data_IF_451132063716
#
_entry.id   IF_451132063716
#
_cell.length_a   1.000
_cell.length_b   1.000
_cell.length_c   1.000
_cell.angle_alpha   90.00
_cell.angle_beta   90.00
_cell.angle_gamma   90.00
#
_symmetry.space_group_name_H-M   'P 1'
#
loop_
_entity.id
_entity.type
_entity.pdbx_description
1 polymer ?
#
# COMPACT_ATOMS: atom_id res chain seq x y z
N UNK A 1 23.26 -8.34 -22.63
CA UNK A 1 22.65 -8.79 -21.56
C UNK A 1 21.85 -9.52 -22.24
N UNK A 2 21.49 -10.40 -21.74
CA UNK A 2 19.63 -11.26 -22.15
C UNK A 2 18.93 -10.38 -21.47
N UNK A 3 17.33 -10.22 -22.09
CA UNK A 3 16.89 -9.65 -21.65
C UNK A 3 15.89 -10.21 -20.02
N UNK A 4 16.51 -11.55 -20.19
CA UNK A 4 16.26 -12.08 -18.85
C UNK A 4 17.28 -12.05 -17.93
N UNK A 5 18.30 -11.91 -18.02
CA UNK A 5 19.50 -11.31 -17.26
C UNK A 5 19.44 -9.74 -17.04
N UNK A 6 18.85 -9.25 -17.84
CA UNK A 6 18.67 -7.59 -17.05
C UNK A 6 17.58 -7.52 -16.20
N UNK A 7 16.43 -8.27 -15.99
CA UNK A 7 15.54 -8.24 -15.43
C UNK A 7 15.25 -8.85 -14.15
N UNK A 8 16.24 -10.54 -14.36
CA UNK A 8 16.66 -10.77 -12.98
C UNK A 8 17.47 -9.79 -12.19
N UNK A 9 18.46 -8.83 -12.52
CA UNK A 9 19.25 -7.77 -11.69
C UNK A 9 18.19 -7.41 -11.67
N UNK A 10 17.59 -6.94 -11.98
CA UNK A 10 16.34 -5.16 -11.45
C UNK A 10 15.81 -6.29 -10.17
N UNK A 11 15.53 -7.53 -10.78
CA UNK A 11 14.72 -7.71 -9.04
C UNK A 11 15.55 -8.32 -8.45
N UNK A 12 16.81 -8.93 -8.39
CA UNK A 12 17.95 -8.43 -7.26
C UNK A 12 18.07 -7.14 -6.63
N UNK A 13 18.26 -6.19 -7.55
CA UNK A 13 18.41 -5.18 -7.51
C UNK A 13 17.49 -4.23 -6.50
N UNK A 14 15.84 -4.90 -6.39
CA UNK A 14 14.87 -4.45 -5.61
C UNK A 14 14.78 -4.99 -4.48
N UNK A 15 15.27 -6.25 -4.29
CA UNK A 15 15.67 -6.96 -2.98
C UNK A 15 13.41 -6.96 -2.77
N UNK A 16 13.03 -7.52 -3.67
CA UNK A 16 11.68 -7.41 -3.55
C UNK A 16 11.38 -8.48 -4.61
N UNK A 17 10.57 -9.62 -3.97
CA UNK A 17 9.61 -10.92 -4.69
C UNK A 17 8.68 -10.53 -5.01
N UNK A 18 7.91 -10.04 -5.83
CA UNK A 18 6.40 -10.26 -6.71
C UNK A 18 5.92 -11.29 -7.65
N UNK A 19 5.04 -11.99 -6.35
CA UNK A 19 4.02 -13.50 -6.70
C UNK A 19 3.52 -12.85 -7.52
N UNK A 20 2.72 -11.95 -8.03
CA UNK A 20 1.77 -11.09 -8.25
C UNK A 20 1.58 -11.36 -9.92
N UNK A 21 3.08 -11.24 -10.62
CA UNK A 21 3.33 -11.44 -11.92
C UNK A 21 3.94 -12.62 -12.14
N UNK A 22 3.21 -13.53 -12.95
CA UNK A 22 3.94 -14.72 -12.90
C UNK A 22 5.20 -14.67 -14.17
N UNK A 23 5.25 -13.32 -14.90
CA UNK A 23 6.49 -13.59 -15.39
C UNK A 23 7.96 -13.84 -14.55
N UNK A 24 7.39 -12.91 -13.09
CA UNK A 24 8.47 -12.98 -12.35
C UNK A 24 8.40 -14.45 -11.55
N UNK A 25 7.39 -14.94 -11.40
CA UNK A 25 7.31 -16.55 -10.94
C UNK A 25 7.73 -17.05 -11.51
N UNK A 26 7.72 -17.07 -13.02
CA UNK A 26 8.61 -18.00 -13.52
C UNK A 26 10.17 -17.87 -13.43
N UNK A 27 10.67 -16.68 -13.58
CA UNK A 27 12.05 -16.70 -13.27
C UNK A 27 12.51 -16.63 -11.79
N UNK A 28 11.39 -16.49 -10.94
CA UNK A 28 11.81 -17.07 -9.54
C UNK A 28 12.42 -18.60 -9.01
N UNK A 29 11.58 -19.18 -10.00
CA UNK A 29 11.33 -20.44 -9.95
C UNK A 29 12.67 -21.12 -10.77
N UNK A 30 12.77 -20.62 -11.81
CA UNK A 30 13.93 -21.14 -12.77
C UNK A 30 15.12 -20.90 -11.87
N UNK A 31 15.46 -19.90 -11.22
CA UNK A 31 16.75 -19.11 -10.97
C UNK A 31 16.98 -19.18 -9.41
N UNK A 32 15.87 -19.32 -8.28
CA UNK A 32 15.94 -19.25 -7.34
C UNK A 32 15.89 -21.09 -6.79
N UNK A 33 16.82 -21.57 -5.68
CA UNK A 33 17.09 -22.83 -4.97
C UNK A 33 15.54 -23.12 -4.74
N UNK A 34 14.98 -24.03 -5.04
CA UNK A 34 13.55 -24.47 -4.68
C UNK A 34 13.27 -24.93 -3.09
N UNK A 35 14.36 -24.96 -2.11
CA UNK A 35 13.84 -24.85 -0.78
C UNK A 35 14.15 -23.89 -0.62
N UNK A 36 15.05 -22.17 -0.74
CA UNK A 36 14.53 -20.92 -0.67
C UNK A 36 13.21 -20.44 -0.92
N UNK A 37 12.52 -20.68 -2.19
CA UNK A 37 11.70 -21.06 -3.08
C UNK A 37 9.94 -21.31 -1.62
N UNK A 38 10.59 -22.58 -2.06
CA UNK A 38 9.27 -22.94 -0.57
C UNK A 38 9.26 -22.16 0.65
N UNK A 39 10.50 -21.79 1.41
CA UNK A 39 10.40 -21.60 2.75
C UNK A 39 9.82 -19.52 2.72
N UNK A 40 9.58 -19.44 1.64
CA UNK A 40 9.08 -18.18 1.05
C UNK A 40 7.26 -18.28 0.70
N UNK A 41 7.54 -19.18 0.06
CA UNK A 41 5.85 -19.86 -0.28
C UNK A 41 5.11 -19.87 1.71
N UNK A 42 5.71 -21.16 2.05
CA UNK A 42 5.39 -21.30 3.67
C UNK A 42 4.89 -19.84 4.11
N UNK A 43 5.78 -18.98 4.31
CA UNK A 43 5.66 -17.46 5.18
C UNK A 43 4.61 -17.19 4.17
N UNK A 44 4.39 -17.07 3.08
CA UNK A 44 2.98 -16.57 2.72
C UNK A 44 1.68 -17.29 3.20
N UNK A 45 1.79 -18.80 3.31
CA UNK A 45 0.95 -19.36 3.51
C UNK A 45 0.20 -19.05 4.94
N UNK A 46 1.44 -19.10 5.94
CA UNK A 46 1.61 -18.75 7.47
C UNK A 46 0.80 -17.37 7.50
N UNK A 47 1.06 -15.94 6.54
CA UNK A 47 0.47 -15.05 6.51
C UNK A 47 -1.04 -15.13 6.33
N UNK A 48 -1.24 -15.76 5.26
CA UNK A 48 -3.12 -16.45 5.37
C UNK A 48 -3.76 -17.30 6.07
N UNK A 49 -3.03 -17.84 6.95
CA UNK A 49 -3.48 -18.50 8.08
C UNK A 49 -3.65 -17.70 9.40
N UNK A 50 -3.46 -16.79 8.97
CA UNK A 50 -3.36 -15.40 10.63
C UNK A 50 -4.96 -14.50 9.82
N UNK A 51 -5.92 -14.50 8.63
CA UNK A 51 -6.84 -14.27 8.15
C UNK A 51 -8.07 -14.10 9.11
N UNK A 52 -8.31 -12.91 10.08
CA UNK A 52 -9.84 -12.83 11.01
C UNK A 52 -10.59 -13.59 10.01
N UNK A 53 -11.29 -14.61 10.56
CA UNK A 53 -13.14 -15.38 10.28
C UNK A 53 -13.93 -14.25 10.80
N UNK A 54 -14.27 -13.32 9.90
CA UNK A 54 -15.14 -12.37 10.30
C UNK A 54 -16.35 -13.11 10.45
N UNK A 55 -16.99 -12.02 11.58
CA UNK A 55 -18.46 -12.78 11.93
C UNK A 55 -19.67 -11.98 10.97
N UNK A 56 -20.26 -13.19 9.99
CA UNK A 56 -21.18 -12.60 9.24
C UNK A 56 -22.30 -11.84 8.82
N UNK A 57 -22.69 -11.59 10.73
CA UNK A 57 -23.48 -10.84 11.12
C UNK A 57 -23.31 -9.30 11.13
N UNK A 58 -21.54 -9.01 10.82
CA UNK A 58 -20.78 -7.72 11.31
C UNK A 58 -20.81 -7.15 9.68
N UNK A 59 -20.69 -8.46 8.58
CA UNK A 59 -20.70 -8.01 7.08
C UNK A 59 -22.36 -7.35 6.93
N UNK A 60 -23.35 -8.24 7.14
CA UNK A 60 -24.86 -8.24 6.92
C UNK A 60 -25.38 -6.81 7.70
N UNK A 61 -24.58 -5.93 9.17
CA UNK A 61 -24.98 -4.55 8.86
C UNK A 61 -24.59 -3.58 8.56
N UNK A 62 -22.83 -3.75 8.06
CA UNK A 62 -22.56 -3.32 7.27
C UNK A 62 -23.32 -2.83 5.65
N UNK A 63 -23.41 -4.27 5.17
CA UNK A 63 -24.14 -4.31 3.92
C UNK A 63 -25.57 -3.57 3.84
N UNK A 64 -26.12 -3.58 5.19
CA UNK A 64 -27.25 -2.89 5.28
C UNK A 64 -27.13 -1.50 5.06
N UNK A 65 -26.05 -1.13 6.14
CA UNK A 65 -26.07 0.60 6.11
C UNK A 65 -25.38 0.95 4.66
N UNK A 66 -24.62 0.12 4.07
CA UNK A 66 -24.28 0.19 2.53
C UNK A 66 -25.35 1.13 1.91
N UNK A 67 -26.52 0.01 1.78
CA UNK A 67 -27.49 -0.23 1.43
C UNK A 67 -28.12 1.60 1.91
N UNK A 68 -28.43 1.50 3.18
CA UNK A 68 -29.38 2.71 3.51
C UNK A 68 -28.63 4.11 3.43
N UNK A 69 -26.99 3.78 3.40
CA UNK A 69 -26.78 5.64 2.96
C UNK A 69 -26.37 5.84 1.42
N UNK A 70 -27.20 4.92 0.76
CA UNK A 70 -27.00 4.85 -0.89
C UNK A 70 -28.56 5.70 -1.20
N UNK A 71 -29.62 4.98 -0.38
CA UNK A 71 -30.94 5.28 -0.42
C UNK A 71 -31.10 6.39 0.24
N UNK A 72 -30.54 7.12 1.17
CA UNK A 72 -31.13 8.36 1.66
C UNK A 72 -30.60 9.30 1.25
N UNK A 73 -29.50 9.35 0.31
CA UNK A 73 -29.27 10.29 -0.91
C UNK A 73 -30.30 9.48 -2.03
N UNK A 74 -31.02 10.48 -2.68
CA UNK A 74 -31.75 10.00 -3.72
C UNK A 74 -31.02 9.57 -5.43
N UNK A 75 -30.14 9.44 -4.60
CA UNK A 75 -28.62 8.97 -5.97
C UNK A 75 -27.99 7.59 -5.45
N UNK A 76 -28.47 6.83 -5.82
CA UNK A 76 -27.95 5.49 -5.84
C UNK A 76 -26.65 4.97 -6.85
N UNK A 77 -25.64 5.85 -6.02
CA UNK A 77 -24.59 6.24 -7.63
C UNK A 77 -23.56 4.67 -7.47
N UNK A 78 -23.69 4.05 -6.47
CA UNK A 78 -22.94 2.36 -6.81
C UNK A 78 -24.04 2.19 -8.06
N UNK A 79 -25.16 1.85 -8.15
CA UNK A 79 -25.83 0.95 -8.91
C UNK A 79 -26.39 1.62 -10.22
N UNK A 80 -26.83 2.94 -10.00
CA UNK A 80 -27.08 3.92 -11.34
C UNK A 80 -25.97 4.03 -12.55
N UNK A 81 -25.77 2.86 -13.11
CA UNK A 81 -25.05 2.58 -14.14
C UNK A 81 -25.92 2.44 -15.85
N UNK A 82 -26.30 3.58 -16.31
CA UNK A 82 -26.61 3.72 -17.11
C UNK A 82 -25.89 3.41 -18.88
N UNK A 83 -24.88 3.81 -18.26
CA UNK A 83 -23.64 3.75 -19.02
C UNK A 83 -22.46 2.54 -18.97
N UNK A 84 -22.43 1.75 -19.45
CA UNK A 84 -21.33 0.31 -19.76
C UNK A 84 -19.75 1.03 -19.81
N UNK A 85 -19.26 0.98 -18.69
CA UNK A 85 -17.49 0.91 -18.67
C UNK A 85 -16.69 1.75 -18.95
N UNK A 86 -17.30 3.22 -19.28
CA UNK A 86 -16.32 4.32 -19.98
C UNK A 86 -16.16 5.19 -18.59
N UNK A 87 -16.40 5.29 -17.25
CA UNK A 87 -16.45 6.35 -16.52
C UNK A 87 -14.47 6.52 -15.89
N UNK A 88 -14.38 7.99 -16.12
CA UNK A 88 -12.94 8.06 -15.81
C UNK A 88 -12.18 7.35 -14.43
N UNK A 89 -11.30 7.19 -13.75
CA UNK A 89 -10.63 6.71 -12.77
C UNK A 89 -11.05 7.33 -11.42
N UNK A 90 -11.24 8.65 -11.59
CA UNK A 90 -11.85 9.42 -10.89
C UNK A 90 -12.88 8.94 -10.08
N UNK A 91 -13.88 8.44 -11.19
CA UNK A 91 -14.97 7.98 -10.80
C UNK A 91 -14.72 6.90 -9.78
N UNK A 92 -14.05 5.84 -10.48
CA UNK A 92 -14.18 4.32 -9.76
C UNK A 92 -13.42 4.63 -8.16
N UNK A 93 -12.60 5.61 -8.05
CA UNK A 93 -11.56 6.44 -6.54
C UNK A 93 -13.09 6.33 -6.00
N UNK A 94 -13.55 7.60 -6.16
CA UNK A 94 -15.17 7.86 -5.51
C UNK A 94 -15.67 6.81 -4.96
N UNK A 95 -15.98 5.96 -5.57
CA UNK A 95 -17.04 4.65 -5.57
C UNK A 95 -16.47 4.16 -4.41
N UNK A 96 -15.49 4.07 -4.62
CA UNK A 96 -14.67 3.25 -3.37
C UNK A 96 -14.46 3.98 -2.33
N UNK A 97 -13.93 4.91 -2.40
CA UNK A 97 -13.55 5.88 -1.54
C UNK A 97 -14.79 6.33 -0.49
N UNK A 98 -16.30 5.99 -0.88
CA UNK A 98 -17.53 6.13 -0.19
C UNK A 98 -17.23 4.62 1.22
N UNK A 99 -17.27 3.64 -0.03
CA UNK A 99 -17.29 2.53 0.85
C UNK A 99 -15.90 2.67 2.22
N UNK A 100 -14.67 2.94 1.62
CA UNK A 100 -13.91 3.12 2.91
C UNK A 100 -14.11 3.87 3.92
N UNK A 101 -15.04 5.54 3.58
CA UNK A 101 -15.29 6.03 4.66
C UNK A 101 -15.88 5.75 5.93
N UNK A 102 -17.02 4.80 5.57
CA UNK A 102 -18.20 3.97 6.54
C UNK A 102 -16.85 2.84 7.38
N UNK A 103 -16.21 2.12 6.45
CA UNK A 103 -15.57 1.32 6.94
C UNK A 103 -14.75 1.97 8.25
N UNK A 104 -14.13 3.03 7.77
CA UNK A 104 -13.27 3.68 9.25
C UNK A 104 -13.68 4.81 10.10
N UNK A 105 -15.08 4.87 9.74
CA UNK A 105 -15.75 5.76 10.23
C UNK A 105 -14.97 5.69 11.84
N UNK A 106 -15.16 6.73 12.70
CA UNK A 106 -14.44 6.94 14.16
C UNK A 106 -13.39 5.78 14.54
N UNK A 107 -12.71 5.87 13.38
CA UNK A 107 -11.39 5.20 13.63
C UNK A 107 -10.24 5.97 13.39
N UNK A 108 -8.85 6.33 14.10
CA UNK A 108 -7.77 6.81 13.87
C UNK A 108 -6.84 6.80 12.50
N UNK A 109 -7.77 6.64 11.53
CA UNK A 109 -7.19 6.42 10.06
C UNK A 109 -7.82 7.44 9.32
N UNK A 110 -7.12 7.92 8.33
CA UNK A 110 -8.00 8.50 7.24
C UNK A 110 -6.95 8.25 5.96
N UNK A 111 -8.20 8.09 4.95
CA UNK A 111 -7.57 7.99 3.78
C UNK A 111 -7.80 9.05 2.88
N UNK A 112 -7.09 9.39 2.20
CA UNK A 112 -6.67 10.77 1.62
C UNK A 112 -6.75 10.67 0.00
N UNK A 113 -7.75 11.69 -0.82
CA UNK A 113 -7.56 11.41 -1.70
C UNK A 113 -7.23 12.60 -3.24
N UNK A 114 -6.32 12.68 -4.12
CA UNK A 114 -5.31 13.40 -4.88
C UNK A 114 -4.53 12.97 -4.69
N UNK A 115 -3.89 13.44 -5.80
CA UNK A 115 -1.79 12.54 -6.20
C UNK A 115 -1.35 13.70 -5.37
N UNK A 116 -0.88 12.78 -4.22
CA UNK A 116 -0.64 13.21 -3.01
C UNK A 116 0.80 11.97 -2.84
N UNK A 117 2.28 12.97 -3.01
CA UNK A 117 3.20 12.74 -3.19
C UNK A 117 3.47 12.00 -1.74
N UNK A 118 3.48 10.82 -2.06
CA UNK A 118 4.35 9.94 -0.90
C UNK A 118 5.75 10.14 0.06
N UNK A 119 5.59 10.53 1.13
CA UNK A 119 6.63 11.34 1.90
C UNK A 119 7.53 9.93 1.93
N UNK A 120 7.22 8.69 1.99
CA UNK A 120 8.16 7.70 2.53
C UNK A 120 8.55 7.39 0.97
N UNK A 121 7.68 6.91 -0.19
CA UNK A 121 9.04 7.21 -1.06
C UNK A 121 10.01 7.82 -1.36
N UNK A 122 9.62 9.75 -1.02
CA UNK A 122 10.48 10.32 -1.21
C UNK A 122 11.74 10.30 -0.08
N UNK A 123 12.01 9.61 1.03
CA UNK A 123 12.73 9.49 1.51
C UNK A 123 13.51 8.69 0.99
N UNK A 124 12.98 7.62 0.64
CA UNK A 124 13.78 6.06 -0.37
C UNK A 124 14.28 6.66 -1.36
N UNK A 125 13.89 7.31 -2.28
CA UNK A 125 14.42 8.27 -3.58
C UNK A 125 15.68 9.09 -3.17
N UNK A 126 15.74 9.52 -1.82
CA UNK A 126 16.78 10.35 -1.27
C UNK A 126 18.10 9.68 -1.12
N UNK A 127 17.80 8.15 -0.01
CA UNK A 127 18.73 7.38 0.18
C UNK A 127 19.22 6.67 -1.33
N UNK A 128 18.52 6.39 -1.80
CA UNK A 128 18.97 5.77 -3.49
C UNK A 128 19.65 6.95 -4.29
N UNK A 129 20.27 8.30 -3.88
CA UNK A 129 20.47 9.65 -4.85
C UNK A 129 20.00 9.50 -5.79
N UNK A 130 18.46 9.74 -5.94
CA UNK A 130 17.91 9.74 -6.65
C UNK A 130 17.29 11.20 -7.12
N UNK A 131 16.75 12.10 -8.11
CA UNK A 131 16.33 13.46 -7.99
C UNK A 131 14.97 13.03 -7.16
N UNK A 132 14.62 14.52 -6.24
CA UNK A 132 13.60 14.43 -5.47
C UNK A 132 11.97 14.89 -5.51
N UNK A 133 11.49 13.63 -6.17
CA UNK A 133 10.08 13.78 -6.68
C UNK A 133 9.34 12.16 -6.60
N UNK A 134 8.93 12.67 -4.94
CA UNK A 134 8.18 11.23 -4.17
C UNK A 134 6.75 10.89 -5.57
N UNK A 135 6.55 10.08 -5.25
CA UNK A 135 5.31 9.23 -6.20
C UNK A 135 4.12 9.82 -5.55
N UNK A 136 3.12 10.14 -6.82
CA UNK A 136 1.78 10.42 -6.45
C UNK A 136 0.86 9.41 -6.53
N UNK A 137 0.12 9.43 -5.82
CA UNK A 137 -0.94 8.38 -5.25
C UNK A 137 -2.45 8.38 -5.81
N UNK A 138 -3.11 7.39 -5.45
CA UNK A 138 -4.29 7.75 -6.05
C UNK A 138 -5.45 7.93 -4.90
N UNK A 139 -4.73 6.84 -3.94
CA UNK A 139 -5.60 7.17 -2.18
C UNK A 139 -4.13 6.40 -1.12
N UNK A 140 -4.34 7.09 -0.26
CA UNK A 140 -3.54 6.82 0.72
C UNK A 140 -3.96 6.43 2.02
N UNK A 141 -3.79 5.79 2.84
CA UNK A 141 -4.25 6.00 4.27
C UNK A 141 -3.37 6.60 5.02
N UNK A 142 -3.79 7.31 6.04
CA UNK A 142 -2.59 7.76 6.96
C UNK A 142 -3.71 7.72 8.55
N UNK A 143 -2.26 7.23 9.36
CA UNK A 143 -2.59 8.26 10.63
C UNK A 143 -1.79 9.33 11.36
N UNK A 144 -2.25 9.79 12.58
CA UNK A 144 -1.66 10.88 12.87
C UNK A 144 -1.63 10.74 14.67
N UNK A 145 -0.02 11.13 14.87
CA UNK A 145 0.08 11.08 16.26
C UNK A 145 0.70 12.51 17.00
N UNK A 146 0.37 13.19 17.55
CA UNK A 146 0.54 14.62 17.74
C UNK A 146 0.75 15.18 16.32
N UNK A 147 1.64 16.02 16.11
CA UNK A 147 2.02 16.54 15.15
C UNK A 147 2.51 15.40 13.77
N UNK A 148 2.61 14.57 14.00
CA UNK A 148 3.40 13.70 12.89
C UNK A 148 2.45 12.43 12.28
N UNK A 149 2.02 12.70 10.94
CA UNK A 149 1.38 12.08 10.19
C UNK A 149 2.15 10.62 9.67
N UNK A 150 1.68 9.62 9.56
CA UNK A 150 2.52 8.61 8.93
C UNK A 150 1.20 7.78 8.24
N UNK A 151 1.97 7.25 6.94
CA UNK A 151 1.35 6.51 5.93
C UNK A 151 1.34 4.83 6.22
N UNK A 152 0.30 4.54 5.78
CA UNK A 152 -0.32 3.17 6.50
C UNK A 152 -0.20 2.05 5.40
N UNK A 153 -0.69 2.41 4.09
CA UNK A 153 -1.14 1.74 2.97
C UNK A 153 -1.52 2.78 1.50
N UNK A 154 -0.72 2.44 0.56
CA UNK A 154 -1.16 3.21 -0.85
C UNK A 154 -2.01 2.18 -1.82
N UNK A 155 -3.28 2.76 -2.36
CA UNK A 155 -4.33 2.32 -2.98
C UNK A 155 -4.36 2.68 -4.69
N UNK A 156 -4.23 2.22 -5.22
CA UNK A 156 -4.00 2.70 -6.53
C UNK A 156 -5.19 2.05 -7.68
N UNK A 157 -5.90 2.80 -8.53
CA UNK A 157 -6.84 2.97 -9.46
C UNK A 157 -6.54 3.12 -11.12
N UNK A 158 -7.13 2.24 -11.86
CA UNK A 158 -6.63 1.91 -13.42
C UNK A 158 -8.44 2.44 -14.07
N UNK A 159 -8.38 3.19 -15.08
CA UNK A 159 -9.57 2.80 -15.93
C UNK A 159 -9.72 0.86 -16.47
N UNK A 160 -10.92 0.73 -16.45
CA UNK A 160 -11.09 -0.47 -16.96
C UNK A 160 -10.27 -0.61 -18.11
N UNK A 161 -10.26 0.16 -19.33
CA UNK A 161 -9.49 -0.22 -20.40
C UNK A 161 -8.23 -0.17 -20.57
N UNK A 162 -7.63 0.04 -19.36
CA UNK A 162 -6.11 0.21 -19.03
C UNK A 162 -5.43 -1.42 -19.82
N UNK A 163 -4.19 -1.24 -20.18
CA UNK A 163 -3.76 -2.17 -21.63
C UNK A 163 -2.79 -2.84 -20.03
N UNK A 164 -3.25 -4.84 -20.00
CA UNK A 164 -1.71 -5.20 -19.18
C UNK A 164 -1.14 -4.53 -19.09
N UNK A 165 0.23 -4.45 -19.89
CA UNK A 165 1.39 -3.95 -19.64
C UNK A 165 1.75 -2.94 -18.87
N UNK A 166 0.61 -1.86 -18.89
CA UNK A 166 0.52 -0.34 -18.23
C UNK A 166 0.27 -0.92 -16.99
N UNK A 167 -1.06 -2.39 -16.10
CA UNK A 167 -1.00 -2.04 -15.22
C UNK A 167 -0.57 -2.90 -14.53
N UNK A 168 0.68 -3.65 -15.11
CA UNK A 168 1.72 -4.64 -14.90
C UNK A 168 3.02 -3.47 -13.80
N UNK A 169 2.85 -2.68 -15.07
CA UNK A 169 3.60 -1.79 -14.57
C UNK A 169 3.38 -0.52 -13.44
N UNK A 170 2.19 -0.17 -13.59
CA UNK A 170 1.40 0.49 -12.35
C UNK A 170 1.53 -0.24 -10.99
N UNK A 171 0.71 -1.79 -10.95
CA UNK A 171 1.01 -3.02 -9.91
C UNK A 171 2.71 -2.94 -9.47
N UNK A 172 3.44 -3.01 -9.98
CA UNK A 172 4.84 -2.68 -9.68
C UNK A 172 5.61 -1.48 -8.69
N UNK A 173 5.04 -0.22 -9.60
CA UNK A 173 4.56 1.01 -8.19
C UNK A 173 4.36 0.20 -7.06
N UNK A 174 2.87 0.07 -6.93
CA UNK A 174 2.21 0.59 -5.93
C UNK A 174 2.94 -0.52 -5.30
N UNK A 175 3.65 -1.70 -5.36
CA UNK A 175 4.07 -2.64 -4.32
C UNK A 175 5.54 -2.00 -3.80
N UNK A 176 6.38 -1.37 -5.01
CA UNK A 176 7.35 -0.60 -4.44
C UNK A 176 7.13 0.64 -3.25
N UNK A 177 6.16 1.27 -3.26
CA UNK A 177 5.30 2.63 -2.72
C UNK A 177 4.95 1.75 -1.37
N UNK A 178 3.94 0.54 -1.28
CA UNK A 178 3.97 -0.33 0.52
C UNK A 178 5.27 -0.05 0.63
N UNK A 179 6.19 -1.18 -0.14
CA UNK A 179 7.23 -1.55 1.08
C UNK A 179 7.94 -0.25 1.43
N UNK A 180 7.99 0.55 0.66
CA UNK A 180 8.32 2.41 1.04
C UNK A 180 8.07 2.68 2.33
N UNK A 181 6.31 2.61 2.82
CA UNK A 181 5.83 2.81 3.67
C UNK A 181 6.29 1.53 4.52
N UNK A 182 5.85 0.28 4.52
CA UNK A 182 6.03 -0.96 5.60
C UNK A 182 7.89 -0.98 6.28
N UNK A 183 8.53 -0.26 5.19
CA UNK A 183 10.46 -0.25 5.79
C UNK A 183 10.19 1.33 7.23
N UNK A 184 9.14 2.15 6.63
CA UNK A 184 9.06 3.34 7.63
C UNK A 184 8.52 3.00 9.01
N UNK A 185 7.20 1.93 8.54
CA UNK A 185 6.48 1.69 9.65
C UNK A 185 7.06 0.71 10.94
N UNK A 186 7.87 -0.40 10.09
CA UNK A 186 9.13 -1.58 10.92
C UNK A 186 10.20 -0.59 11.64
N UNK A 187 10.77 0.60 11.17
CA UNK A 187 11.74 1.23 11.94
C UNK A 187 10.87 2.60 12.96
N UNK A 188 9.75 3.18 12.93
CA UNK A 188 8.74 3.27 13.89
C UNK A 188 8.57 1.91 15.34
N UNK A 189 8.24 0.85 14.47
CA UNK A 189 7.74 -0.10 15.80
C UNK A 189 8.51 -0.54 16.13
N UNK A 190 9.70 -0.85 15.43
CA UNK A 190 11.41 -1.37 15.93
C UNK A 190 10.68 -3.59 15.53
N UNK A 191 9.34 -3.31 15.13
CA UNK A 191 9.65 -4.94 15.07
C UNK A 191 9.03 -5.47 13.24
N UNK A 192 9.37 -6.36 12.92
CA UNK A 192 8.60 -6.57 11.17
C UNK A 192 7.27 -6.94 11.86
N UNK A 193 6.30 -5.61 10.67
CA UNK A 193 5.35 -6.29 10.37
C UNK A 193 4.62 -6.37 8.73
N UNK A 194 3.99 -6.14 8.48
CA UNK A 194 2.67 -6.73 7.06
C UNK A 194 2.02 -5.22 6.74
N UNK A 195 1.47 -4.88 5.82
CA UNK A 195 1.01 -4.36 4.93
C UNK A 195 -0.42 -4.76 3.94
N UNK A 196 -1.36 -4.48 4.32
CA UNK A 196 -2.29 -4.85 3.12
C UNK A 196 -2.72 -3.93 2.78
N UNK A 197 -2.70 -3.70 1.65
CA UNK A 197 -2.94 -2.79 0.16
C UNK A 197 -3.96 -3.34 -0.84
N UNK A 198 -4.55 -2.23 -1.44
CA UNK A 198 -5.52 -2.50 -2.84
C UNK A 198 -5.07 -2.18 -4.02
N UNK A 199 -4.93 -2.69 -5.32
CA UNK A 199 -4.87 -1.94 -7.08
C UNK A 199 -5.86 -2.62 -7.63
N UNK A 200 -6.91 -1.55 -8.15
CA UNK A 200 -8.20 -1.55 -8.85
C UNK A 200 -8.03 -1.09 -9.91
N UNK A 201 -8.83 -2.07 -11.35
CA UNK A 201 -9.18 -2.12 -12.55
C UNK A 201 -10.75 -1.72 -12.65
N UNK A 202 -10.50 -0.36 -13.27
CA UNK A 202 -12.45 0.09 -12.89
C UNK A 202 -13.10 -0.59 -11.73
N UNK A 203 -14.26 -1.73 -11.81
CA UNK A 203 -14.78 -2.11 -10.75
C UNK A 203 -14.03 -3.61 -10.11
N UNK A 204 -13.16 -3.70 -10.72
CA UNK A 204 -12.11 -5.05 -10.02
C UNK A 204 -11.21 -4.58 -9.69
N UNK A 205 -10.92 -5.34 -8.60
CA UNK A 205 -9.35 -5.10 -7.33
C UNK A 205 -8.75 -5.74 -7.26
N UNK A 206 -8.11 -6.10 -6.31
CA UNK A 206 -7.84 -7.37 -5.75
C UNK A 206 -6.62 -6.63 -4.46
N UNK A 207 -6.81 -7.36 -3.23
CA UNK A 207 -5.98 -7.00 -1.97
C UNK A 207 -5.14 -7.81 -2.16
N UNK A 208 -3.44 -7.67 -1.54
CA UNK A 208 -2.52 -7.90 -1.77
C UNK A 208 -1.64 -7.65 -0.56
N UNK A 209 -0.68 -8.16 0.05
CA UNK A 209 -0.11 -8.16 1.22
C UNK A 209 1.51 -8.51 0.94
N UNK A 210 2.20 -7.32 1.64
CA UNK A 210 4.01 -7.36 1.67
C UNK A 210 4.09 -7.14 3.15
N UNK A 211 5.00 -8.16 3.55
CA UNK A 211 5.34 -7.93 4.62
C UNK A 211 7.42 -8.47 4.36
N UNK A 212 7.89 -8.69 5.62
CA UNK A 212 9.32 -8.67 5.37
C UNK A 212 9.93 -10.44 5.70
N UNK A 213 10.39 -10.79 4.50
CA UNK A 213 11.09 -11.99 4.82
C UNK A 213 12.65 -11.98 5.07
N UNK A 214 12.85 -12.12 6.03
CA UNK A 214 15.02 -12.51 6.53
C UNK A 214 15.21 -10.87 5.98
N UNK A 215 16.15 -10.90 5.04
CA UNK A 215 16.50 -9.71 3.89
C UNK A 215 15.48 -9.07 2.74
N UNK A 216 14.74 -9.37 2.35
CA UNK A 216 13.52 -9.74 0.87
C UNK A 216 12.08 -9.15 1.58
N UNK A 217 11.67 -8.18 0.48
CA UNK A 217 10.32 -8.20 0.77
C UNK A 217 9.41 -8.87 0.12
N UNK A 218 8.53 -9.82 0.37
CA UNK A 218 7.45 -10.61 -0.31
C UNK A 218 6.34 -9.85 -0.42
N UNK A 219 5.93 -9.14 -1.65
CA UNK A 219 4.18 -9.39 -2.12
C UNK A 219 3.63 -10.16 -2.95
N UNK A 220 2.53 -10.54 -2.06
CA UNK A 220 1.72 -11.66 -2.79
C UNK A 220 0.08 -11.26 -2.69
N UNK A 221 -0.89 -11.99 -3.82
CA UNK A 221 -1.84 -11.94 -4.13
C UNK A 221 -2.95 -12.64 -2.81
N UNK A 222 -4.17 -11.81 -2.39
CA UNK A 222 -4.84 -12.31 -1.45
C UNK A 222 -5.74 -12.67 -1.29
N UNK A 223 -6.75 -12.02 -2.32
CA UNK A 223 -8.20 -12.05 -2.66
C UNK A 223 -8.82 -11.13 -4.23
N UNK A 224 -9.63 -11.80 -4.83
CA UNK A 224 -10.36 -10.38 -5.83
C UNK A 224 -11.03 -9.98 -4.87
N UNK A 225 -11.08 -8.32 -5.40
CA UNK A 225 -12.35 -7.61 -4.69
C UNK A 225 -12.76 -7.09 -6.11
N UNK A 226 -14.49 -6.61 -5.73
CA UNK A 226 -15.25 -6.20 -6.94
C UNK A 226 -16.25 -5.39 -5.74
N UNK A 227 -16.47 -3.76 -6.68
CA UNK A 227 -17.83 -3.34 -6.52
C UNK A 227 -18.59 -3.42 -7.45
N UNK A 228 -20.02 -3.28 -7.02
CA UNK A 228 -21.13 -3.94 -7.96
C UNK A 228 -21.52 -3.02 -8.75
N UNK A 229 -21.92 -3.35 -9.41
CA UNK A 229 -22.50 -2.75 -11.10
C UNK A 229 -24.21 -2.53 -11.24
N UNK A 230 -24.65 -3.57 -10.48
CA UNK A 230 -26.35 -3.72 -10.33
C UNK A 230 -26.80 -4.82 -8.82
N UNK A 231 -27.99 -4.69 -8.95
CA UNK A 231 -28.59 -5.62 -7.51
C UNK A 231 -28.29 -7.07 -7.81
N UNK A 232 -27.97 -7.54 -9.17
CA UNK A 232 -27.52 -8.94 -8.91
C UNK A 232 -25.92 -9.02 -8.55
N UNK A 233 -25.37 -8.47 -8.46
CA UNK A 233 -24.18 -9.02 -8.11
C UNK A 233 -23.49 -8.24 -6.92
N UNK A 234 -24.80 -7.96 -6.04
CA UNK A 234 -25.05 -7.49 -4.26
C UNK A 234 -24.21 -9.12 -4.05
N UNK A 235 -24.32 -10.35 -4.10
CA UNK A 235 -24.07 -11.22 -3.56
C UNK A 235 -22.82 -11.79 -3.75
N UNK A 236 -22.34 -11.38 -4.67
CA UNK A 236 -20.55 -11.39 -4.73
C UNK A 236 -20.07 -10.22 -4.36
N UNK A 237 -20.88 -9.12 -4.16
CA UNK A 237 -20.44 -8.17 -3.06
C UNK A 237 -19.74 -8.30 -1.50
N UNK A 238 -20.65 -9.26 -1.14
CA UNK A 238 -20.27 -9.74 0.46
C UNK A 238 -19.18 -10.38 0.43
N UNK A 239 -18.32 -10.84 -0.29
CA UNK A 239 -16.75 -11.75 -0.03
C UNK A 239 -15.67 -10.37 -0.34
N UNK A 240 -16.16 -9.41 -1.20
CA UNK A 240 -15.38 -8.23 -1.22
C UNK A 240 -15.79 -7.42 0.10
N UNK A 241 -16.43 -6.96 0.89
CA UNK A 241 -16.74 -6.75 1.82
C UNK A 241 -16.57 -7.45 3.50
N UNK A 242 -16.44 -8.84 3.13
CA UNK A 242 -15.13 -9.69 4.21
C UNK A 242 -13.96 -9.20 4.27
N UNK A 243 -13.22 -9.21 3.24
CA UNK A 243 -11.85 -8.57 2.72
C UNK A 243 -11.61 -7.44 2.99
N UNK A 244 -12.22 -5.83 2.65
CA UNK A 244 -12.56 -4.88 3.13
C UNK A 244 -12.55 -4.91 4.92
N UNK A 245 -13.50 -5.34 5.30
CA UNK A 245 -13.35 -5.34 7.12
C UNK A 245 -11.96 -6.51 7.34
N UNK A 246 -11.54 -7.17 7.00
CA UNK A 246 -10.22 -7.93 7.26
C UNK A 246 -8.87 -6.50 6.82
N UNK A 247 -8.96 -5.93 5.69
CA UNK A 247 -8.30 -4.77 5.70
C UNK A 247 -8.19 -4.01 6.57
N UNK A 248 -9.79 -3.54 6.98
CA UNK A 248 -9.60 -2.24 7.86
C UNK A 248 -9.07 -3.01 9.27
N UNK A 249 -9.88 -3.91 9.90
CA UNK A 249 -9.16 -4.01 11.18
C UNK A 249 -7.25 -4.30 10.69
N UNK A 250 -7.02 -4.85 9.87
CA UNK A 250 -4.93 -4.93 10.03
C UNK A 250 -4.70 -3.55 9.89
N UNK A 251 -5.45 -2.44 9.29
CA UNK A 251 -4.79 -0.90 9.02
C UNK A 251 -4.97 -0.31 10.51
N UNK A 252 -6.18 -0.37 10.83
CA UNK A 252 -6.41 0.25 12.40
C UNK A 252 -5.67 -0.39 13.57
N UNK A 253 -5.61 -1.92 13.22
CA UNK A 253 -4.48 -2.70 14.19
C UNK A 253 -2.51 -1.83 14.04
N UNK A 254 -2.74 -1.77 12.65
CA UNK A 254 -0.99 -1.02 12.21
C UNK A 254 -1.08 -0.07 12.60
N UNK A 255 -2.46 0.88 13.16
CA UNK A 255 -2.36 2.54 13.02
C UNK A 255 -2.16 2.56 14.57
N UNK A 256 -2.73 1.53 15.68
CA UNK A 256 -3.01 1.74 16.75
C UNK A 256 -1.52 1.20 17.33
N UNK A 257 -0.75 0.08 16.73
CA UNK A 257 0.39 -0.30 16.95
C UNK A 257 1.50 0.74 16.73
N UNK A 258 1.67 1.75 15.62
CA UNK A 258 2.47 2.39 15.30
C UNK A 258 2.57 3.70 15.89
N UNK A 259 1.21 4.11 16.12
CA UNK A 259 0.75 5.57 17.18
C UNK A 259 1.75 5.07 18.37
N UNK A 260 1.22 3.92 18.82
CA UNK A 260 1.78 3.91 20.44
C UNK A 260 3.55 3.15 20.34
N UNK A 261 3.61 3.12 19.25
CA UNK A 261 5.29 3.02 19.26
C UNK A 261 6.33 4.73 19.09
N UNK A 262 5.57 5.20 18.53
CA UNK A 262 5.38 6.83 18.29
C UNK A 262 4.95 7.43 19.43
N UNK A 263 4.63 7.17 20.42
CA UNK A 263 3.87 7.53 21.92
C UNK A 263 5.63 7.29 22.88
N UNK A 264 5.78 6.06 22.67
CA UNK A 264 6.62 5.47 23.68
C UNK A 264 8.10 5.76 22.82
N UNK A 265 8.30 6.29 21.67
CA UNK A 265 9.80 7.09 21.63
C UNK A 265 9.66 8.11 22.22
N UNK A 266 8.65 8.73 21.74
CA UNK A 266 8.83 10.49 22.35
C UNK A 266 8.73 10.82 23.64
N UNK A 267 8.42 9.78 24.28
CA UNK A 267 8.54 9.48 25.88
C UNK A 267 9.62 9.70 26.54
N UNK A 268 10.95 8.62 25.76
CA UNK A 268 12.11 8.27 26.23
C UNK A 268 12.96 9.55 25.73
N UNK A 269 12.96 10.28 24.80
CA UNK A 269 13.50 11.98 24.95
C UNK A 269 12.96 12.61 25.91
N UNK A 270 11.86 12.84 26.45
CA UNK A 270 10.81 13.46 27.36
C UNK A 270 11.73 13.12 28.49
N UNK A 271 11.51 11.84 29.12
CA UNK A 271 12.05 11.50 30.26
C UNK A 271 13.93 11.29 30.34
N UNK A 272 14.37 11.55 29.45
CA UNK A 272 16.01 11.56 29.27
C UNK A 272 16.02 13.11 29.45
N UNK A 273 15.18 13.98 29.00
CA UNK A 273 15.35 15.65 28.88
C UNK A 273 15.70 15.90 30.57
N UNK A 274 14.19 15.43 30.91
CA UNK A 274 14.24 15.79 32.59
C UNK A 274 15.18 14.95 33.59
N UNK A 275 15.68 13.78 33.08
CA UNK A 275 16.87 13.34 33.94
C UNK A 275 18.13 13.35 33.68
N UNK A 276 18.61 14.43 32.30
CA UNK A 276 19.61 15.07 32.12
C UNK A 276 19.71 16.41 33.10
N UNK A 277 18.28 17.50 32.82
CA UNK A 277 17.98 18.02 33.66
C UNK A 277 18.12 18.13 35.24
N UNK A 278 18.84 17.06 36.01
CA UNK A 278 18.75 16.56 37.12
C UNK A 278 21.12 15.94 37.07
N UNK A 279 21.04 15.90 36.07
CA UNK A 279 22.52 15.47 36.35
C UNK A 279 23.46 16.37 34.93
N UNK A 280 24.73 16.86 35.65
CA UNK A 280 25.75 17.05 35.32
C UNK A 280 26.40 16.43 34.51
N UNK A 281 26.57 16.59 33.33
CA UNK A 281 27.46 16.27 32.22
C UNK A 281 27.83 14.57 32.40
N UNK A 282 27.40 13.89 31.36
CA UNK A 282 28.56 12.72 30.93
C UNK A 282 28.45 12.09 29.91
N UNK A 283 29.10 12.11 28.36
CA UNK A 283 28.81 11.34 27.33
C UNK A 283 27.68 10.99 26.51
N UNK A 284 27.72 11.38 25.08
CA UNK A 284 26.25 11.20 24.30
C UNK A 284 26.10 9.49 23.99
N UNK A 285 24.79 8.77 24.68
CA UNK A 285 24.66 7.46 24.13
C UNK A 285 24.79 7.21 23.15
N UNK A 286 25.72 5.82 22.63
CA UNK A 286 25.80 4.96 21.56
C UNK A 286 24.55 4.26 21.13
N UNK A 287 24.31 5.05 20.00
CA UNK A 287 23.66 4.52 19.19
C UNK A 287 23.45 2.82 18.51
N UNK A 288 22.38 2.27 19.20
CA UNK A 288 22.10 0.76 18.84
C UNK A 288 22.23 0.51 17.18
N UNK A 289 23.07 -0.20 16.78
CA UNK A 289 23.58 -0.87 15.38
C UNK A 289 22.07 -0.43 14.33
N UNK A 290 21.36 -0.11 13.76
CA UNK A 290 20.36 0.48 13.13
C UNK A 290 20.51 -1.01 12.18
N UNK A 291 19.51 -1.79 11.74
CA UNK A 291 19.43 -2.85 10.65
C UNK A 291 19.87 -1.84 9.04
N UNK A 292 20.78 -2.22 8.20
CA UNK A 292 20.71 -1.66 7.08
C UNK A 292 19.04 -1.26 6.27
N UNK A 293 18.81 -0.11 6.31
CA UNK A 293 17.20 0.08 5.55
C UNK A 293 17.21 -0.71 3.97
N UNK A 294 16.05 -1.43 3.78
CA UNK A 294 15.86 -1.92 2.51
C UNK A 294 15.24 -0.53 1.56
N UNK A 295 15.74 -0.79 0.78
CA UNK A 295 15.91 0.21 -0.13
C UNK A 295 15.36 -0.27 -1.53
N UNK A 296 14.10 -0.25 -1.51
CA UNK A 296 13.13 -0.73 -3.27
C UNK A 296 14.11 0.47 -4.13
N UNK A 297 14.38 -0.35 -5.23
CA UNK A 297 14.76 0.82 -6.47
C UNK A 297 13.66 1.34 -7.72
N UNK A 298 13.99 2.68 -7.37
CA UNK A 298 12.66 3.83 -8.64
C UNK A 298 13.84 3.76 -9.29
N UNK A 299 13.03 2.95 -10.95
CA UNK A 299 13.43 3.73 -12.18
C UNK A 299 13.38 5.30 -11.72
N UNK A 300 14.57 5.87 -12.65
CA UNK A 300 14.70 7.25 -12.95
C UNK A 300 13.33 7.72 -13.81
N UNK A 301 12.77 8.98 -13.48
CA UNK A 301 11.78 9.67 -14.51
C UNK A 301 12.45 9.97 -15.69
N UNK A 302 12.53 10.07 -17.25
CA UNK A 302 12.94 10.47 -18.06
C UNK A 302 12.40 11.68 -18.21
N UNK A 303 13.26 12.97 -18.04
CA UNK A 303 12.41 14.51 -18.41
C UNK A 303 12.24 14.43 -19.66
N UNK A 304 11.23 14.95 -19.69
CA UNK A 304 10.13 15.18 -21.04
C UNK A 304 10.45 16.54 -21.54
N UNK A 305 11.89 16.41 -22.63
CA UNK A 305 12.45 17.84 -23.05
C UNK A 305 11.31 18.34 -23.62
N UNK A 306 10.86 19.36 -22.89
CA UNK A 306 10.40 20.73 -23.56
C UNK A 306 10.70 20.91 -25.49
N UNK A 307 10.52 20.15 -26.38
CA UNK A 307 11.11 21.12 -27.39
C UNK A 307 10.86 22.27 -27.79
N UNK A 308 11.62 23.03 -27.09
CA UNK A 308 11.81 24.70 -27.40
C UNK A 308 11.90 24.91 -28.88
N UNK A 309 10.53 25.33 -29.88
CA UNK A 309 10.62 25.41 -31.00
C UNK A 309 11.74 26.59 -30.89
N UNK A 310 12.61 26.93 -31.45
CA UNK A 310 13.08 28.20 -31.66
C UNK A 310 12.82 28.09 -33.32
N UNK A 311 12.28 29.23 -32.72
CA UNK A 311 12.10 29.84 -34.60
C UNK A 311 13.02 30.82 -35.21
N UNK A 312 13.81 30.27 -35.70
CA UNK A 312 14.67 31.04 -36.56
C UNK A 312 13.70 31.61 -37.70
N UNK A 313 14.13 32.90 -37.87
CA UNK A 313 13.43 33.46 -38.74
C UNK A 313 13.95 35.06 -38.69
N UNK A 314 15.12 35.74 -39.50
CA UNK A 314 14.91 36.99 -40.46
C UNK A 314 14.96 38.64 -39.56
#
# INVERSE_FOLDING_TARGET
MDVNETELLKLCLSQTVNLLNPDHVALYTRFIPASIYNEVLQACDQMKSLQPSLNLSVIDEIFDELLRFQFDKDDCSLLKDEKHNDYAEMTYQRKFANIVDILLEDENVTVYDGEKVSKDTQRIQILNKDEDNGRKIDLIAKTKYGDVIIELCSIEFKVQGANDNISKKQQSKNIRTNISILNNINNINKQLGNILYMDWKGREGYLVQVFQFKDIMVSYFVEDLYIPKDLMELDDFRNTLQYLCFWRDSVVKLSNETRLAAYKEKRKYIVSDVSASCRSFDSPPSSPAQRPPITPFFTPTKKRTRKVMEQEGA
#
